data_IF_124180647652
#
_entry.id   IF_124180647652
#
_cell.length_a   1.000
_cell.length_b   1.000
_cell.length_c   1.000
_cell.angle_alpha   90.00
_cell.angle_beta   90.00
_cell.angle_gamma   90.00
#
_symmetry.space_group_name_H-M   'P 1'
#
loop_
_entity.id
_entity.type
_entity.pdbx_description
1 polymer ?
2 non-polymer ?
3 non-polymer ?
4 water ?
#
# COMPACT_ATOMS: atom_id res chain seq x y z
N UNK A 2 -7.13 42.64 -23.90
CA UNK A 2 -7.07 41.92 -22.56
C UNK A 2 -5.67 41.97 -21.95
N UNK A 3 -5.62 41.99 -20.62
CA UNK A 3 -4.39 41.99 -19.83
C UNK A 3 -3.58 40.74 -20.05
N UNK A 4 -2.29 40.82 -19.75
CA UNK A 4 -1.43 39.68 -19.80
C UNK A 4 -1.86 38.65 -18.73
N UNK A 5 -1.78 37.36 -19.09
CA UNK A 5 -1.95 36.28 -18.13
C UNK A 5 -0.82 36.29 -17.10
N UNK A 6 -1.12 35.86 -15.87
CA UNK A 6 -0.10 35.62 -14.85
C UNK A 6 0.84 34.50 -15.31
N UNK A 7 1.96 34.36 -14.61
CA UNK A 7 2.97 33.37 -14.97
C UNK A 7 2.38 31.96 -15.02
N UNK A 8 1.67 31.60 -13.96
CA UNK A 8 1.08 30.27 -13.88
C UNK A 8 0.09 30.04 -15.04
N UNK A 9 -0.68 31.08 -15.35
CA UNK A 9 -1.67 30.94 -16.41
C UNK A 9 -1.08 30.93 -17.80
N UNK A 10 0.04 31.57 -17.98
CA UNK A 10 0.77 31.44 -19.29
C UNK A 10 1.18 29.97 -19.48
N UNK A 11 1.66 29.35 -18.41
CA UNK A 11 1.95 27.89 -18.47
C UNK A 11 0.69 27.06 -18.78
N UNK A 12 -0.40 27.32 -18.07
CA UNK A 12 -1.71 26.66 -18.35
C UNK A 12 -2.16 26.85 -19.83
N UNK A 13 -1.98 28.07 -20.36
CA UNK A 13 -2.33 28.31 -21.74
C UNK A 13 -1.53 27.41 -22.64
N UNK A 14 -0.25 27.22 -22.29
CA UNK A 14 0.62 26.29 -23.03
C UNK A 14 0.11 24.85 -22.96
N UNK A 15 -0.38 24.42 -21.82
CA UNK A 15 -1.00 23.09 -21.70
C UNK A 15 -2.24 22.99 -22.62
N UNK A 16 -3.09 24.03 -22.56
CA UNK A 16 -4.29 24.09 -23.42
C UNK A 16 -3.94 23.96 -24.92
N UNK A 17 -2.93 24.72 -25.36
CA UNK A 17 -2.54 24.68 -26.76
C UNK A 17 -1.95 23.30 -27.13
N UNK A 18 -1.22 22.67 -26.23
CA UNK A 18 -0.75 21.32 -26.48
C UNK A 18 -1.94 20.35 -26.61
N UNK A 19 -2.93 20.43 -25.72
CA UNK A 19 -4.10 19.56 -25.76
C UNK A 19 -4.93 19.69 -27.08
N UNK A 20 -4.88 20.87 -27.69
CA UNK A 20 -5.45 21.14 -28.97
C UNK A 20 -4.54 20.93 -30.17
N UNK A 21 -3.30 20.52 -29.97
CA UNK A 21 -2.36 20.43 -31.05
C UNK A 21 -2.46 19.10 -31.83
N UNK A 22 -1.86 19.09 -33.03
CA UNK A 22 -1.86 17.87 -33.87
C UNK A 22 -1.30 16.67 -33.18
N UNK A 23 -0.29 16.87 -32.36
CA UNK A 23 0.37 15.82 -31.62
C UNK A 23 -0.63 14.89 -30.91
N UNK A 24 -1.71 15.45 -30.35
CA UNK A 24 -2.66 14.64 -29.54
C UNK A 24 -4.05 14.47 -30.20
N UNK A 25 -4.19 14.89 -31.47
CA UNK A 25 -5.48 14.93 -32.17
C UNK A 25 -6.15 13.56 -32.26
N UNK A 26 -5.38 12.46 -32.36
CA UNK A 26 -5.98 11.13 -32.46
C UNK A 26 -6.90 10.79 -31.29
N UNK A 27 -6.61 11.36 -30.12
CA UNK A 27 -7.43 11.07 -28.93
C UNK A 27 -8.08 12.31 -28.37
N UNK A 28 -7.65 13.50 -28.74
CA UNK A 28 -8.21 14.72 -28.21
C UNK A 28 -9.46 15.22 -28.95
N UNK A 29 -9.66 14.80 -30.20
CA UNK A 29 -10.75 15.41 -31.01
C UNK A 29 -12.14 15.36 -30.37
N UNK A 30 -12.43 14.37 -29.51
CA UNK A 30 -13.79 14.37 -28.97
C UNK A 30 -14.09 15.49 -27.96
N UNK A 31 -13.06 16.17 -27.52
CA UNK A 31 -13.13 17.23 -26.56
C UNK A 31 -12.97 18.62 -27.17
N UNK A 32 -12.85 18.69 -28.49
CA UNK A 32 -12.61 19.98 -29.16
C UNK A 32 -13.77 20.96 -29.01
N UNK A 33 -15.00 20.44 -29.03
CA UNK A 33 -16.19 21.30 -28.98
C UNK A 33 -17.20 20.72 -28.02
N UNK A 34 -18.19 21.52 -27.65
CA UNK A 34 -19.25 20.96 -26.81
C UNK A 34 -19.90 19.70 -27.45
N UNK A 35 -20.16 18.68 -26.63
CA UNK A 35 -20.93 17.52 -27.04
C UNK A 35 -22.26 18.01 -27.60
N UNK A 36 -22.56 17.61 -28.83
CA UNK A 36 -23.82 18.06 -29.49
C UNK A 36 -24.79 16.91 -29.30
N UNK A 37 -25.60 16.97 -28.25
CA UNK A 37 -26.42 15.85 -27.87
C UNK A 37 -27.55 15.51 -28.90
N UNK A 38 -28.15 16.54 -29.50
CA UNK A 38 -29.16 16.33 -30.57
C UNK A 38 -28.51 15.65 -31.75
N UNK A 39 -27.41 16.22 -32.28
CA UNK A 39 -26.73 15.62 -33.47
C UNK A 39 -26.29 14.18 -33.28
N UNK A 40 -25.87 13.84 -32.05
CA UNK A 40 -25.40 12.49 -31.74
C UNK A 40 -26.50 11.57 -31.21
N UNK A 41 -27.70 12.11 -30.98
CA UNK A 41 -28.83 11.38 -30.42
C UNK A 41 -28.57 10.84 -29.02
N UNK A 42 -27.97 11.69 -28.18
CA UNK A 42 -27.60 11.32 -26.81
C UNK A 42 -28.67 11.97 -26.01
N UNK A 43 -29.83 11.32 -26.01
CA UNK A 43 -31.10 11.89 -25.52
C UNK A 43 -31.11 12.21 -24.02
N UNK A 44 -30.32 11.43 -23.30
CA UNK A 44 -30.13 11.57 -21.89
C UNK A 44 -28.89 12.39 -21.48
N UNK A 45 -28.10 12.92 -22.42
CA UNK A 45 -26.80 13.63 -22.09
C UNK A 45 -26.96 14.72 -21.04
N UNK A 46 -27.88 15.65 -21.32
CA UNK A 46 -28.11 16.81 -20.44
C UNK A 46 -28.88 16.45 -19.17
N UNK A 47 -29.46 15.27 -19.13
CA UNK A 47 -30.00 14.78 -17.86
C UNK A 47 -28.90 14.37 -16.91
N UNK A 48 -27.85 13.79 -17.47
CA UNK A 48 -26.76 13.22 -16.67
C UNK A 48 -25.62 14.25 -16.37
N UNK A 49 -25.29 15.05 -17.38
CA UNK A 49 -24.22 16.02 -17.33
C UNK A 49 -24.82 17.38 -17.15
N UNK A 50 -24.73 17.93 -15.93
CA UNK A 50 -25.33 19.22 -15.61
C UNK A 50 -24.41 20.40 -15.94
N UNK A 51 -23.10 20.15 -16.02
CA UNK A 51 -22.15 21.22 -16.30
C UNK A 51 -21.19 20.76 -17.43
N UNK A 52 -21.64 20.88 -18.69
CA UNK A 52 -20.81 20.50 -19.84
C UNK A 52 -19.53 21.31 -19.91
N UNK A 53 -18.48 20.71 -20.43
CA UNK A 53 -17.21 21.44 -20.61
C UNK A 53 -16.47 20.79 -21.75
N UNK A 54 -15.64 21.59 -22.40
CA UNK A 54 -14.85 21.13 -23.52
C UNK A 54 -13.70 22.12 -23.73
N UNK A 55 -12.79 21.74 -24.60
CA UNK A 55 -11.58 22.54 -24.79
C UNK A 55 -11.83 23.92 -25.37
N UNK A 56 -12.82 24.07 -26.28
CA UNK A 56 -13.11 25.36 -26.91
C UNK A 56 -13.65 26.34 -25.91
N UNK A 57 -14.38 25.81 -24.94
CA UNK A 57 -14.86 26.59 -23.84
C UNK A 57 -13.73 26.99 -22.86
N UNK A 58 -12.85 26.06 -22.51
CA UNK A 58 -11.68 26.40 -21.73
C UNK A 58 -10.89 27.52 -22.46
N UNK A 59 -10.75 27.40 -23.77
CA UNK A 59 -10.04 28.43 -24.55
C UNK A 59 -10.74 29.77 -24.50
N UNK A 60 -12.06 29.75 -24.73
CA UNK A 60 -12.85 30.98 -24.63
C UNK A 60 -12.60 31.61 -23.27
N UNK A 61 -12.63 30.81 -22.22
CA UNK A 61 -12.44 31.35 -20.88
C UNK A 61 -11.04 31.90 -20.59
N UNK A 62 -10.02 31.17 -21.07
CA UNK A 62 -8.62 31.61 -20.93
C UNK A 62 -8.36 32.90 -21.72
N UNK A 63 -8.78 32.94 -23.00
CA UNK A 63 -8.65 34.17 -23.83
C UNK A 63 -9.43 35.35 -23.23
N UNK A 64 -10.53 35.08 -22.54
CA UNK A 64 -11.29 36.13 -21.82
C UNK A 64 -10.87 36.42 -20.40
N UNK A 65 -9.74 35.87 -19.95
CA UNK A 65 -9.22 36.11 -18.60
C UNK A 65 -10.24 35.80 -17.51
N UNK A 66 -10.99 34.72 -17.69
CA UNK A 66 -11.97 34.31 -16.67
C UNK A 66 -11.41 33.43 -15.58
N UNK A 67 -10.23 32.83 -15.77
CA UNK A 67 -9.66 32.00 -14.73
C UNK A 67 -8.89 32.91 -13.76
N UNK A 68 -9.21 32.87 -12.46
CA UNK A 68 -8.43 33.67 -11.51
C UNK A 68 -7.06 33.07 -11.21
N UNK A 69 -6.89 31.77 -11.43
CA UNK A 69 -5.66 31.07 -11.08
C UNK A 69 -5.62 29.72 -11.78
N UNK A 70 -4.53 29.00 -11.59
CA UNK A 70 -4.29 27.72 -12.28
C UNK A 70 -5.28 26.63 -11.84
N UNK A 71 -5.65 26.68 -10.56
CA UNK A 71 -6.63 25.77 -9.98
C UNK A 71 -7.99 25.86 -10.67
N UNK A 72 -8.44 27.07 -11.02
CA UNK A 72 -9.69 27.26 -11.75
C UNK A 72 -9.68 26.62 -13.14
N UNK A 73 -8.56 26.82 -13.85
CA UNK A 73 -8.33 26.16 -15.14
C UNK A 73 -8.39 24.64 -15.01
N UNK A 74 -7.67 24.15 -14.05
CA UNK A 74 -7.60 22.70 -13.84
C UNK A 74 -8.95 22.11 -13.48
N UNK A 75 -9.73 22.81 -12.67
CA UNK A 75 -11.07 22.34 -12.35
C UNK A 75 -11.94 22.12 -13.60
N UNK A 76 -11.90 23.07 -14.54
CA UNK A 76 -12.64 22.95 -15.81
C UNK A 76 -12.13 21.79 -16.65
N UNK A 77 -10.82 21.63 -16.70
CA UNK A 77 -10.26 20.55 -17.49
C UNK A 77 -10.66 19.19 -16.94
N UNK A 78 -10.57 19.05 -15.61
CA UNK A 78 -10.99 17.81 -14.94
C UNK A 78 -12.47 17.55 -15.03
N UNK A 79 -13.26 18.62 -15.02
CA UNK A 79 -14.69 18.51 -15.25
C UNK A 79 -15.00 17.92 -16.62
N UNK A 80 -14.30 18.38 -17.64
CA UNK A 80 -14.43 17.85 -18.97
C UNK A 80 -14.19 16.34 -18.99
N UNK A 81 -13.12 15.88 -18.33
CA UNK A 81 -12.82 14.44 -18.31
C UNK A 81 -13.83 13.72 -17.48
N UNK A 82 -14.16 14.26 -16.30
CA UNK A 82 -15.21 13.65 -15.43
C UNK A 82 -16.56 13.47 -16.10
N UNK A 83 -17.04 14.48 -16.84
CA UNK A 83 -18.25 14.34 -17.63
C UNK A 83 -18.15 13.18 -18.60
N UNK A 84 -17.03 13.04 -19.26
CA UNK A 84 -16.86 11.94 -20.21
C UNK A 84 -16.95 10.56 -19.48
N UNK A 85 -16.22 10.41 -18.39
CA UNK A 85 -16.26 9.17 -17.61
C UNK A 85 -17.65 8.91 -17.06
N UNK A 86 -18.33 9.97 -16.65
CA UNK A 86 -19.65 9.82 -16.02
C UNK A 86 -20.70 9.35 -17.03
N UNK A 87 -20.78 10.02 -18.18
CA UNK A 87 -21.79 9.77 -19.18
C UNK A 87 -21.63 8.45 -19.87
N UNK A 88 -20.40 8.08 -20.19
CA UNK A 88 -20.20 6.99 -21.12
C UNK A 88 -19.92 5.70 -20.38
N UNK A 89 -20.18 4.59 -21.06
CA UNK A 89 -19.81 3.32 -20.49
C UNK A 89 -18.30 3.20 -20.35
N UNK A 90 -17.81 2.59 -19.29
CA UNK A 90 -16.37 2.54 -19.02
C UNK A 90 -15.55 1.88 -20.12
N UNK A 91 -16.17 0.98 -20.86
CA UNK A 91 -15.51 0.32 -22.00
C UNK A 91 -15.59 1.07 -23.35
N UNK A 92 -16.23 2.22 -23.43
CA UNK A 92 -16.31 2.98 -24.68
C UNK A 92 -14.93 3.54 -25.08
N UNK A 93 -14.67 3.55 -26.38
CA UNK A 93 -13.45 4.13 -26.93
C UNK A 93 -13.18 5.56 -26.45
N UNK A 94 -14.20 6.39 -26.28
CA UNK A 94 -14.04 7.76 -25.92
C UNK A 94 -13.50 7.88 -24.52
N UNK A 95 -13.81 6.91 -23.64
CA UNK A 95 -13.22 6.89 -22.29
C UNK A 95 -11.69 6.66 -22.30
N UNK A 96 -11.23 5.73 -23.13
CA UNK A 96 -9.80 5.50 -23.31
C UNK A 96 -9.11 6.72 -23.93
N UNK A 97 -9.80 7.42 -24.84
CA UNK A 97 -9.26 8.62 -25.41
C UNK A 97 -9.14 9.74 -24.36
N UNK A 98 -10.16 9.89 -23.53
CA UNK A 98 -10.14 10.86 -22.43
C UNK A 98 -8.97 10.61 -21.51
N UNK A 99 -8.76 9.36 -21.17
CA UNK A 99 -7.72 8.98 -20.20
C UNK A 99 -6.32 9.26 -20.76
N UNK A 100 -6.13 9.02 -22.04
CA UNK A 100 -4.88 9.31 -22.74
C UNK A 100 -4.61 10.81 -22.68
N UNK A 101 -5.64 11.60 -22.97
CA UNK A 101 -5.48 13.04 -22.95
C UNK A 101 -5.21 13.53 -21.51
N UNK A 102 -5.91 12.94 -20.55
CA UNK A 102 -5.82 13.32 -19.19
C UNK A 102 -4.41 12.98 -18.66
N UNK A 103 -3.82 11.89 -19.13
CA UNK A 103 -2.43 11.55 -18.74
C UNK A 103 -1.51 12.69 -19.10
N UNK A 104 -1.73 13.26 -20.26
CA UNK A 104 -0.95 14.41 -20.75
C UNK A 104 -1.21 15.59 -19.83
N UNK A 105 -2.49 15.90 -19.60
CA UNK A 105 -2.83 17.04 -18.76
C UNK A 105 -2.22 16.97 -17.37
N UNK A 106 -2.42 15.85 -16.70
CA UNK A 106 -2.00 15.69 -15.32
C UNK A 106 -0.50 15.82 -15.18
N UNK A 107 0.26 15.24 -16.13
CA UNK A 107 1.72 15.35 -16.12
C UNK A 107 2.17 16.80 -16.35
N UNK A 108 1.65 17.47 -17.38
CA UNK A 108 2.05 18.83 -17.62
C UNK A 108 1.65 19.77 -16.47
N UNK A 109 0.45 19.56 -15.91
CA UNK A 109 -0.04 20.40 -14.85
C UNK A 109 0.81 20.26 -13.56
N UNK A 110 1.19 19.04 -13.24
CA UNK A 110 2.01 18.78 -12.06
C UNK A 110 3.43 19.41 -12.21
N UNK A 111 3.97 19.48 -13.44
CA UNK A 111 5.28 20.06 -13.63
C UNK A 111 5.24 21.57 -13.72
N UNK A 112 4.11 22.20 -13.48
CA UNK A 112 4.04 23.65 -13.54
C UNK A 112 5.07 24.28 -12.60
N UNK A 113 5.90 25.22 -13.11
CA UNK A 113 6.93 25.83 -12.27
C UNK A 113 6.36 26.76 -11.25
N UNK B 3 -20.67 11.43 14.04
CA UNK B 3 -21.83 11.80 13.18
C UNK B 3 -21.74 11.28 11.74
N UNK B 4 -22.88 10.92 11.17
CA UNK B 4 -22.92 10.24 9.88
C UNK B 4 -22.58 11.20 8.66
N UNK B 5 -21.83 10.72 7.69
CA UNK B 5 -21.53 11.45 6.43
C UNK B 5 -22.78 11.74 5.60
N UNK B 6 -22.76 12.83 4.84
CA UNK B 6 -23.75 13.11 3.80
C UNK B 6 -23.73 12.00 2.72
N UNK B 7 -24.76 11.98 1.88
CA UNK B 7 -24.91 10.91 0.88
C UNK B 7 -23.71 10.85 -0.05
N UNK B 8 -23.31 12.00 -0.58
CA UNK B 8 -22.17 12.05 -1.50
C UNK B 8 -20.88 11.60 -0.84
N UNK B 9 -20.71 11.97 0.44
CA UNK B 9 -19.53 11.56 1.18
C UNK B 9 -19.52 10.09 1.58
N UNK B 10 -20.70 9.48 1.74
CA UNK B 10 -20.76 8.04 1.95
C UNK B 10 -20.23 7.35 0.69
N UNK B 11 -20.60 7.84 -0.49
CA UNK B 11 -20.07 7.31 -1.75
C UNK B 11 -18.53 7.49 -1.84
N UNK B 12 -18.06 8.68 -1.52
CA UNK B 12 -16.61 8.97 -1.42
C UNK B 12 -15.88 8.03 -0.44
N UNK B 13 -16.51 7.76 0.70
CA UNK B 13 -15.92 6.83 1.67
C UNK B 13 -15.80 5.45 1.07
N UNK B 14 -16.78 5.08 0.24
CA UNK B 14 -16.72 3.83 -0.51
C UNK B 14 -15.60 3.78 -1.58
N UNK B 15 -15.34 4.90 -2.26
CA UNK B 15 -14.18 5.01 -3.13
C UNK B 15 -12.87 4.79 -2.32
N UNK B 16 -12.80 5.45 -1.16
CA UNK B 16 -11.59 5.42 -0.34
C UNK B 16 -11.30 4.00 0.09
N UNK B 17 -12.35 3.28 0.48
CA UNK B 17 -12.19 1.88 0.87
C UNK B 17 -11.71 1.04 -0.28
N UNK B 18 -12.27 1.25 -1.45
CA UNK B 18 -11.82 0.50 -2.61
C UNK B 18 -10.36 0.79 -2.92
N UNK B 19 -9.95 2.06 -2.88
CA UNK B 19 -8.54 2.39 -3.12
C UNK B 19 -7.56 1.71 -2.12
N UNK B 20 -8.03 1.42 -0.91
CA UNK B 20 -7.25 0.74 0.12
C UNK B 20 -7.35 -0.78 0.10
N UNK B 21 -8.16 -1.32 -0.80
CA UNK B 21 -8.54 -2.72 -0.74
C UNK B 21 -7.48 -3.59 -1.45
N UNK B 22 -7.53 -4.90 -1.18
CA UNK B 22 -6.59 -5.86 -1.76
C UNK B 22 -6.54 -5.80 -3.27
N UNK B 23 -7.68 -5.59 -3.87
CA UNK B 23 -7.81 -5.53 -5.29
C UNK B 23 -6.78 -4.59 -5.96
N UNK B 24 -6.52 -3.43 -5.36
CA UNK B 24 -5.62 -2.46 -6.00
C UNK B 24 -4.25 -2.35 -5.33
N UNK B 25 -3.96 -3.25 -4.37
CA UNK B 25 -2.78 -3.12 -3.57
C UNK B 25 -1.48 -3.13 -4.36
N UNK B 26 -1.41 -3.87 -5.47
CA UNK B 26 -0.18 -3.96 -6.23
C UNK B 26 0.33 -2.58 -6.68
N UNK B 27 -0.56 -1.63 -6.85
CA UNK B 27 -0.18 -0.29 -7.25
C UNK B 27 -0.55 0.79 -6.26
N UNK B 28 -1.46 0.51 -5.32
CA UNK B 28 -1.89 1.49 -4.34
C UNK B 28 -0.95 1.60 -3.13
N UNK B 29 -0.16 0.57 -2.85
CA UNK B 29 0.61 0.56 -1.61
C UNK B 29 1.51 1.76 -1.37
N UNK B 30 2.08 2.35 -2.41
CA UNK B 30 2.93 3.54 -2.10
C UNK B 30 2.19 4.74 -1.53
N UNK B 31 0.87 4.74 -1.61
CA UNK B 31 0.04 5.88 -1.22
C UNK B 31 -0.68 5.62 0.09
N UNK B 32 -0.36 4.47 0.74
CA UNK B 32 -1.04 4.10 1.98
C UNK B 32 -0.72 5.04 3.13
N UNK B 33 0.51 5.54 3.18
CA UNK B 33 0.96 6.39 4.27
C UNK B 33 1.74 7.55 3.76
N UNK B 34 1.90 8.59 4.59
CA UNK B 34 2.67 9.77 4.16
C UNK B 34 4.01 9.38 3.67
N UNK B 35 4.44 10.05 2.59
CA UNK B 35 5.79 9.93 2.11
C UNK B 35 6.72 10.23 3.31
N UNK B 36 7.56 9.27 3.70
CA UNK B 36 8.48 9.46 4.84
C UNK B 36 9.81 9.83 4.20
N UNK B 37 10.06 11.11 4.11
CA UNK B 37 11.17 11.58 3.30
C UNK B 37 12.55 11.21 3.87
N UNK B 38 12.68 11.23 5.20
CA UNK B 38 13.89 10.72 5.83
C UNK B 38 14.09 9.24 5.52
N UNK B 39 13.11 8.38 5.82
CA UNK B 39 13.24 6.92 5.64
C UNK B 39 13.58 6.51 4.21
N UNK B 40 13.06 7.26 3.25
CA UNK B 40 13.30 7.02 1.83
C UNK B 40 14.43 7.84 1.23
N UNK B 41 15.05 8.69 2.04
CA UNK B 41 16.21 9.47 1.65
C UNK B 41 15.87 10.37 0.48
N UNK B 42 14.70 11.00 0.60
CA UNK B 42 14.20 11.96 -0.39
C UNK B 42 14.34 13.27 0.34
N UNK B 43 15.55 13.73 0.57
CA UNK B 43 15.64 14.83 1.55
C UNK B 43 15.06 16.18 1.01
N UNK B 44 14.88 16.29 -0.29
CA UNK B 44 14.34 17.50 -0.96
C UNK B 44 12.81 17.44 -1.09
N UNK B 45 12.19 16.36 -0.64
CA UNK B 45 10.77 16.12 -0.86
C UNK B 45 9.93 17.30 -0.40
N UNK B 46 10.16 17.72 0.84
CA UNK B 46 9.38 18.82 1.45
C UNK B 46 9.77 20.22 0.94
N UNK B 47 10.88 20.32 0.23
CA UNK B 47 11.22 21.55 -0.51
C UNK B 47 10.39 21.69 -1.75
N UNK B 48 10.12 20.56 -2.41
CA UNK B 48 9.34 20.52 -3.65
C UNK B 48 7.78 20.43 -3.42
N UNK B 49 7.36 19.60 -2.46
CA UNK B 49 5.97 19.27 -2.24
C UNK B 49 5.57 20.00 -0.99
N UNK B 50 4.77 21.04 -1.14
CA UNK B 50 4.39 21.88 0.00
C UNK B 50 3.14 21.38 0.71
N UNK B 51 2.32 20.55 0.05
CA UNK B 51 1.11 20.02 0.67
C UNK B 51 1.02 18.52 0.43
N UNK B 52 1.69 17.73 1.30
CA UNK B 52 1.74 16.27 1.11
C UNK B 52 0.37 15.73 1.28
N UNK B 53 0.08 14.63 0.64
CA UNK B 53 -1.18 13.95 0.85
C UNK B 53 -1.00 12.46 0.55
N UNK B 54 -1.81 11.66 1.25
CA UNK B 54 -1.78 10.19 1.12
C UNK B 54 -3.13 9.66 1.58
N UNK B 55 -3.38 8.38 1.31
CA UNK B 55 -4.65 7.78 1.59
C UNK B 55 -4.99 7.72 3.10
N UNK B 56 -4.00 7.48 3.97
CA UNK B 56 -4.28 7.42 5.45
C UNK B 56 -4.73 8.79 5.97
N UNK B 57 -4.20 9.84 5.37
CA UNK B 57 -4.59 11.20 5.71
C UNK B 57 -5.98 11.52 5.18
N UNK B 58 -6.28 11.12 3.94
CA UNK B 58 -7.66 11.24 3.46
C UNK B 58 -8.63 10.46 4.40
N UNK B 59 -8.25 9.28 4.85
CA UNK B 59 -9.07 8.53 5.81
C UNK B 59 -9.26 9.26 7.15
N UNK B 60 -8.14 9.75 7.72
CA UNK B 60 -8.21 10.55 8.94
C UNK B 60 -9.20 11.70 8.75
N UNK B 61 -9.09 12.41 7.64
CA UNK B 61 -9.94 13.57 7.39
C UNK B 61 -11.42 13.20 7.21
N UNK B 62 -11.67 12.12 6.47
CA UNK B 62 -13.01 11.61 6.26
C UNK B 62 -13.61 11.16 7.61
N UNK B 63 -12.88 10.33 8.38
CA UNK B 63 -13.35 9.88 9.69
C UNK B 63 -13.57 11.07 10.66
N UNK B 64 -12.80 12.12 10.51
CA UNK B 64 -13.02 13.37 11.27
C UNK B 64 -13.98 14.40 10.68
N UNK B 65 -14.69 14.06 9.61
CA UNK B 65 -15.70 14.94 9.03
C UNK B 65 -15.13 16.27 8.64
N UNK B 66 -13.91 16.25 8.11
CA UNK B 66 -13.27 17.49 7.70
C UNK B 66 -13.62 17.91 6.27
N UNK B 67 -14.17 17.00 5.46
CA UNK B 67 -14.53 17.37 4.06
C UNK B 67 -15.92 18.00 4.05
N UNK B 68 -16.07 19.23 3.56
CA UNK B 68 -17.41 19.80 3.45
C UNK B 68 -18.27 19.19 2.34
N UNK B 69 -17.63 18.60 1.32
CA UNK B 69 -18.36 18.04 0.16
C UNK B 69 -17.41 17.08 -0.59
N UNK B 70 -17.95 16.47 -1.64
CA UNK B 70 -17.24 15.50 -2.44
C UNK B 70 -16.06 16.13 -3.21
N UNK B 71 -16.26 17.37 -3.64
CA UNK B 71 -15.21 18.16 -4.30
C UNK B 71 -13.96 18.33 -3.41
N UNK B 72 -14.14 18.57 -2.12
CA UNK B 72 -13.01 18.65 -1.18
C UNK B 72 -12.21 17.37 -1.06
N UNK B 73 -12.92 16.24 -0.96
CA UNK B 73 -12.35 14.90 -0.97
C UNK B 73 -11.54 14.64 -2.23
N UNK B 74 -12.15 14.96 -3.36
CA UNK B 74 -11.50 14.83 -4.63
C UNK B 74 -10.26 15.71 -4.81
N UNK B 75 -10.30 16.94 -4.33
CA UNK B 75 -9.12 17.80 -4.36
C UNK B 75 -7.91 17.15 -3.66
N UNK B 76 -8.13 16.57 -2.48
CA UNK B 76 -7.07 15.86 -1.73
C UNK B 76 -6.56 14.61 -2.45
N UNK B 77 -7.47 13.85 -3.04
CA UNK B 77 -7.04 12.67 -3.75
C UNK B 77 -6.19 13.06 -4.97
N UNK B 78 -6.60 14.10 -5.70
CA UNK B 78 -5.87 14.57 -6.87
C UNK B 78 -4.55 15.21 -6.50
N UNK B 79 -4.52 15.82 -5.33
CA UNK B 79 -3.28 16.39 -4.78
C UNK B 79 -2.23 15.30 -4.56
N UNK B 80 -2.68 14.19 -3.97
CA UNK B 80 -1.86 13.02 -3.79
C UNK B 80 -1.23 12.54 -5.09
N UNK B 81 -2.02 12.42 -6.15
CA UNK B 81 -1.49 12.00 -7.42
C UNK B 81 -0.58 13.07 -8.03
N UNK B 82 -1.02 14.31 -8.01
CA UNK B 82 -0.18 15.43 -8.49
C UNK B 82 1.18 15.58 -7.86
N UNK B 83 1.24 15.39 -6.57
CA UNK B 83 2.51 15.44 -5.84
C UNK B 83 3.41 14.37 -6.44
N UNK B 84 2.87 13.17 -6.67
CA UNK B 84 3.68 12.06 -7.15
C UNK B 84 4.24 12.33 -8.54
N UNK B 85 3.38 12.83 -9.43
CA UNK B 85 3.83 13.22 -10.77
C UNK B 85 4.83 14.36 -10.71
N UNK B 86 4.62 15.30 -9.80
CA UNK B 86 5.51 16.47 -9.68
C UNK B 86 6.93 16.10 -9.20
N UNK B 87 7.02 15.33 -8.10
CA UNK B 87 8.28 15.09 -7.44
C UNK B 87 9.12 14.10 -8.24
N UNK B 88 8.51 13.07 -8.79
CA UNK B 88 9.25 11.97 -9.36
C UNK B 88 9.48 12.12 -10.88
N UNK B 89 10.51 11.41 -11.38
CA UNK B 89 10.73 11.39 -12.81
C UNK B 89 9.57 10.67 -13.51
N UNK B 90 9.17 11.13 -14.70
CA UNK B 90 8.03 10.56 -15.41
C UNK B 90 8.12 9.06 -15.71
N UNK B 91 9.34 8.54 -15.87
CA UNK B 91 9.53 7.14 -16.11
C UNK B 91 9.61 6.27 -14.83
N UNK B 92 9.50 6.83 -13.64
CA UNK B 92 9.61 6.03 -12.41
C UNK B 92 8.38 5.13 -12.30
N UNK B 93 8.61 3.92 -11.79
CA UNK B 93 7.56 3.00 -11.50
C UNK B 93 6.41 3.62 -10.67
N UNK B 94 6.69 4.48 -9.72
CA UNK B 94 5.68 4.95 -8.81
C UNK B 94 4.73 5.85 -9.53
N UNK B 95 5.17 6.49 -10.60
CA UNK B 95 4.30 7.29 -11.45
C UNK B 95 3.27 6.43 -12.20
N UNK B 96 3.71 5.34 -12.78
CA UNK B 96 2.81 4.40 -13.42
C UNK B 96 1.83 3.81 -12.43
N UNK B 97 2.29 3.58 -11.19
CA UNK B 97 1.40 3.07 -10.16
C UNK B 97 0.35 4.13 -9.79
N UNK B 98 0.80 5.38 -9.61
CA UNK B 98 -0.13 6.50 -9.33
C UNK B 98 -1.21 6.62 -10.40
N UNK B 99 -0.79 6.51 -11.65
CA UNK B 99 -1.73 6.66 -12.77
C UNK B 99 -2.81 5.54 -12.76
N UNK B 100 -2.38 4.32 -12.48
CA UNK B 100 -3.25 3.16 -12.43
C UNK B 100 -4.30 3.37 -11.35
N UNK B 101 -3.85 3.85 -10.20
CA UNK B 101 -4.76 4.12 -9.11
C UNK B 101 -5.69 5.28 -9.43
N UNK B 102 -5.15 6.28 -10.13
CA UNK B 102 -5.93 7.45 -10.51
C UNK B 102 -6.99 7.08 -11.54
N UNK B 103 -6.67 6.15 -12.44
CA UNK B 103 -7.69 5.63 -13.35
C UNK B 103 -8.94 5.07 -12.61
N UNK B 104 -8.70 4.35 -11.54
CA UNK B 104 -9.75 3.85 -10.65
C UNK B 104 -10.50 5.00 -10.00
N UNK B 105 -9.77 5.90 -9.38
CA UNK B 105 -10.37 7.03 -8.66
C UNK B 105 -11.26 7.87 -9.57
N UNK B 106 -10.72 8.25 -10.73
CA UNK B 106 -11.48 9.14 -11.65
C UNK B 106 -12.77 8.51 -12.09
N UNK B 107 -12.69 7.20 -12.40
CA UNK B 107 -13.85 6.49 -12.86
C UNK B 107 -14.93 6.42 -11.75
N UNK B 108 -14.55 5.98 -10.56
CA UNK B 108 -15.51 5.85 -9.46
C UNK B 108 -16.11 7.20 -9.09
N UNK B 109 -15.25 8.23 -9.07
CA UNK B 109 -15.71 9.58 -8.74
C UNK B 109 -16.70 10.12 -9.73
N UNK B 110 -16.44 9.90 -11.01
CA UNK B 110 -17.38 10.33 -12.04
C UNK B 110 -18.73 9.59 -11.99
N UNK B 111 -18.75 8.33 -11.57
CA UNK B 111 -20.01 7.57 -11.46
C UNK B 111 -20.72 7.79 -10.14
N UNK B 112 -20.27 8.74 -9.33
CA UNK B 112 -21.02 9.15 -8.15
C UNK B 112 -22.47 9.54 -8.52
N UNK B 113 -23.47 8.91 -7.91
CA UNK B 113 -24.84 9.36 -8.18
C UNK B 113 -25.07 10.86 -7.97
N UNK C 5 15.36 -3.54 -8.44
CA UNK C 5 14.71 -4.65 -7.67
C UNK C 5 13.44 -5.15 -8.37
N UNK C 6 13.13 -6.44 -8.22
CA UNK C 6 11.84 -7.01 -8.63
C UNK C 6 10.68 -6.40 -7.83
N UNK C 7 9.46 -6.63 -8.28
CA UNK C 7 8.27 -6.02 -7.66
C UNK C 7 8.13 -6.39 -6.18
N UNK C 8 8.30 -7.68 -5.91
CA UNK C 8 8.24 -8.16 -4.53
C UNK C 8 9.33 -7.49 -3.66
N UNK C 9 10.55 -7.37 -4.21
CA UNK C 9 11.64 -6.80 -3.44
C UNK C 9 11.56 -5.30 -3.27
N UNK C 10 10.93 -4.60 -4.22
CA UNK C 10 10.62 -3.19 -4.00
C UNK C 10 9.70 -3.08 -2.76
N UNK C 11 8.69 -3.91 -2.66
CA UNK C 11 7.82 -3.92 -1.50
C UNK C 11 8.62 -4.24 -0.23
N UNK C 12 9.45 -5.29 -0.28
CA UNK C 12 10.35 -5.60 0.88
C UNK C 12 11.26 -4.41 1.28
N UNK C 13 11.79 -3.69 0.29
CA UNK C 13 12.59 -2.51 0.57
C UNK C 13 11.76 -1.49 1.35
N UNK C 14 10.51 -1.36 1.00
CA UNK C 14 9.60 -0.46 1.69
C UNK C 14 9.38 -0.88 3.14
N UNK C 15 9.23 -2.19 3.39
CA UNK C 15 9.13 -2.69 4.75
C UNK C 15 10.41 -2.34 5.54
N UNK C 16 11.58 -2.58 4.92
CA UNK C 16 12.85 -2.22 5.52
C UNK C 16 12.95 -0.75 5.91
N UNK C 17 12.57 0.14 4.98
CA UNK C 17 12.65 1.56 5.28
C UNK C 17 11.68 1.91 6.38
N UNK C 18 10.51 1.27 6.43
CA UNK C 18 9.56 1.56 7.51
C UNK C 18 10.16 1.12 8.87
N UNK C 19 10.77 -0.07 8.91
CA UNK C 19 11.36 -0.56 10.13
C UNK C 19 12.48 0.36 10.67
N UNK C 20 13.15 1.07 9.75
CA UNK C 20 14.19 2.08 10.07
C UNK C 20 13.68 3.49 10.30
N UNK C 21 12.37 3.71 10.19
CA UNK C 21 11.86 5.08 10.20
C UNK C 21 11.58 5.58 11.64
N UNK C 22 11.44 6.90 11.77
CA UNK C 22 11.15 7.53 13.05
C UNK C 22 9.94 6.99 13.73
N UNK C 23 8.93 6.66 12.93
CA UNK C 23 7.72 6.04 13.44
C UNK C 23 7.97 4.88 14.44
N UNK C 24 8.95 4.03 14.18
CA UNK C 24 9.16 2.83 15.02
C UNK C 24 10.46 2.88 15.86
N UNK C 25 11.10 4.06 15.92
CA UNK C 25 12.41 4.21 16.55
C UNK C 25 12.43 3.88 18.05
N UNK C 26 11.36 4.16 18.79
CA UNK C 26 11.30 3.83 20.22
C UNK C 26 11.57 2.34 20.52
N UNK C 27 11.20 1.44 19.60
CA UNK C 27 11.43 -0.01 19.79
C UNK C 27 12.38 -0.63 18.77
N UNK C 28 12.69 0.04 17.67
CA UNK C 28 13.53 -0.53 16.62
C UNK C 28 14.99 -0.28 16.83
N UNK C 29 15.36 0.73 17.61
CA UNK C 29 16.76 1.14 17.69
C UNK C 29 17.73 0.05 18.05
N UNK C 30 17.33 -0.89 18.90
CA UNK C 30 18.31 -1.97 19.18
C UNK C 30 18.74 -2.85 18.01
N UNK C 31 18.02 -2.76 16.89
CA UNK C 31 18.26 -3.57 15.71
C UNK C 31 18.89 -2.79 14.57
N UNK C 32 19.26 -1.53 14.83
CA UNK C 32 19.81 -0.65 13.77
C UNK C 32 21.17 -1.12 13.30
N UNK C 33 21.99 -1.64 14.24
CA UNK C 33 23.33 -2.05 13.89
C UNK C 33 23.66 -3.38 14.53
N UNK C 34 24.72 -4.04 14.07
CA UNK C 34 25.13 -5.29 14.70
C UNK C 34 25.37 -5.14 16.20
N UNK C 35 24.93 -6.15 16.95
CA UNK C 35 25.15 -6.20 18.39
C UNK C 35 26.65 -6.14 18.59
N UNK C 36 27.10 -5.17 19.40
CA UNK C 36 28.54 -4.99 19.64
C UNK C 36 28.80 -5.68 20.98
N UNK C 37 29.21 -6.94 20.92
CA UNK C 37 29.29 -7.76 22.11
C UNK C 37 30.40 -7.26 23.09
N UNK C 38 31.54 -6.81 22.55
CA UNK C 38 32.64 -6.22 23.39
C UNK C 38 32.13 -5.02 24.12
N UNK C 39 31.61 -4.04 23.37
CA UNK C 39 31.14 -2.79 23.97
C UNK C 39 30.10 -2.99 25.05
N UNK C 40 29.23 -3.98 24.86
CA UNK C 40 28.14 -4.26 25.78
C UNK C 40 28.47 -5.33 26.83
N UNK C 41 29.65 -5.92 26.74
CA UNK C 41 30.15 -6.93 27.69
C UNK C 41 29.29 -8.19 27.69
N UNK C 42 28.93 -8.62 26.48
CA UNK C 42 28.02 -9.78 26.30
C UNK C 42 28.94 -10.83 25.87
N UNK C 43 29.65 -11.37 26.89
CA UNK C 43 30.86 -12.22 26.68
C UNK C 43 30.56 -13.51 25.98
N UNK C 44 29.33 -13.94 26.15
CA UNK C 44 28.78 -15.14 25.58
C UNK C 44 27.95 -14.95 24.30
N UNK C 45 27.79 -13.72 23.81
CA UNK C 45 26.92 -13.43 22.62
C UNK C 45 27.25 -14.32 21.41
N UNK C 46 28.49 -14.29 20.98
CA UNK C 46 28.92 -15.06 19.80
C UNK C 46 29.04 -16.56 20.06
N UNK C 47 29.05 -17.00 21.33
CA UNK C 47 28.90 -18.42 21.64
C UNK C 47 27.50 -18.91 21.34
N UNK C 48 26.52 -18.06 21.60
CA UNK C 48 25.10 -18.43 21.49
C UNK C 48 24.52 -18.12 20.07
N UNK C 49 24.91 -16.99 19.48
CA UNK C 49 24.38 -16.49 18.22
C UNK C 49 25.44 -16.71 17.20
N UNK C 50 25.27 -17.72 16.37
CA UNK C 50 26.26 -18.07 15.35
C UNK C 50 26.12 -17.23 14.06
N UNK C 51 24.93 -16.68 13.80
CA UNK C 51 24.66 -15.92 12.59
C UNK C 51 23.98 -14.61 12.97
N UNK C 52 24.78 -13.60 13.35
CA UNK C 52 24.25 -12.30 13.72
C UNK C 52 23.53 -11.64 12.55
N UNK C 53 22.51 -10.85 12.86
CA UNK C 53 21.81 -10.08 11.83
C UNK C 53 21.21 -8.84 12.45
N UNK C 54 21.08 -7.78 11.63
CA UNK C 54 20.53 -6.55 12.06
C UNK C 54 20.10 -5.80 10.82
N UNK C 55 19.37 -4.70 11.05
CA UNK C 55 18.75 -3.96 9.95
C UNK C 55 19.74 -3.34 8.98
N UNK C 56 20.88 -2.84 9.47
CA UNK C 56 21.90 -2.22 8.59
C UNK C 56 22.50 -3.22 7.65
N UNK C 57 22.59 -4.46 8.11
CA UNK C 57 23.05 -5.53 7.29
C UNK C 57 21.99 -5.96 6.25
N UNK C 58 20.72 -6.05 6.67
CA UNK C 58 19.65 -6.31 5.72
C UNK C 58 19.66 -5.20 4.63
N UNK C 59 19.87 -3.98 5.04
CA UNK C 59 19.98 -2.86 4.06
C UNK C 59 21.13 -3.04 3.13
N UNK C 60 22.30 -3.33 3.69
CA UNK C 60 23.50 -3.53 2.85
C UNK C 60 23.13 -4.59 1.82
N UNK C 61 22.53 -5.69 2.27
CA UNK C 61 22.26 -6.79 1.37
C UNK C 61 21.24 -6.44 0.27
N UNK C 62 20.21 -5.71 0.67
CA UNK C 62 19.17 -5.26 -0.27
C UNK C 62 19.77 -4.29 -1.30
N UNK C 63 20.50 -3.26 -0.83
CA UNK C 63 21.17 -2.30 -1.75
C UNK C 63 22.15 -3.04 -2.69
N UNK C 64 22.76 -4.14 -2.23
CA UNK C 64 23.65 -4.94 -3.05
C UNK C 64 23.01 -6.05 -3.85
N UNK C 65 21.69 -6.10 -3.90
CA UNK C 65 20.95 -7.11 -4.67
C UNK C 65 21.35 -8.52 -4.31
N UNK C 66 21.60 -8.78 -3.02
CA UNK C 66 21.98 -10.10 -2.57
C UNK C 66 20.80 -10.99 -2.29
N UNK C 67 19.59 -10.43 -2.16
CA UNK C 67 18.40 -11.28 -1.96
C UNK C 67 17.89 -11.74 -3.32
N UNK C 68 17.81 -13.06 -3.54
CA UNK C 68 17.19 -13.55 -4.78
C UNK C 68 15.65 -13.36 -4.84
N UNK C 69 15.00 -13.25 -3.68
CA UNK C 69 13.55 -13.17 -3.62
C UNK C 69 13.13 -12.65 -2.24
N UNK C 70 11.82 -12.49 -2.05
CA UNK C 70 11.27 -11.95 -0.82
C UNK C 70 11.54 -12.90 0.39
N UNK C 71 11.51 -14.21 0.12
CA UNK C 71 11.72 -15.26 1.12
C UNK C 71 13.11 -15.17 1.75
N UNK C 72 14.13 -14.84 0.94
CA UNK C 72 15.48 -14.59 1.44
C UNK C 72 15.58 -13.39 2.37
N UNK C 73 14.93 -12.30 1.98
CA UNK C 73 14.84 -11.10 2.82
C UNK C 73 14.18 -11.46 4.16
N UNK C 74 13.05 -12.13 4.07
CA UNK C 74 12.31 -12.47 5.26
C UNK C 74 13.10 -13.41 6.21
N UNK C 75 13.83 -14.35 5.65
CA UNK C 75 14.67 -15.24 6.46
C UNK C 75 15.71 -14.48 7.32
N UNK C 76 16.36 -13.47 6.71
CA UNK C 76 17.26 -12.56 7.46
C UNK C 76 16.55 -11.73 8.53
N UNK C 77 15.36 -11.21 8.21
CA UNK C 77 14.64 -10.38 9.19
C UNK C 77 14.25 -11.24 10.40
N UNK C 78 13.73 -12.44 10.13
CA UNK C 78 13.34 -13.36 11.18
C UNK C 78 14.51 -13.88 11.98
N UNK C 79 15.64 -14.01 11.34
CA UNK C 79 16.86 -14.39 12.00
C UNK C 79 17.32 -13.34 13.02
N UNK C 80 17.21 -12.08 12.62
CA UNK C 80 17.43 -10.96 13.53
C UNK C 80 16.55 -11.06 14.76
N UNK C 81 15.25 -11.32 14.59
CA UNK C 81 14.34 -11.37 15.75
C UNK C 81 14.64 -12.64 16.57
N UNK C 82 14.84 -13.76 15.89
CA UNK C 82 15.15 -15.03 16.56
C UNK C 82 16.42 -14.95 17.40
N UNK C 83 17.46 -14.29 16.90
CA UNK C 83 18.68 -14.08 17.69
C UNK C 83 18.40 -13.32 18.95
N UNK C 84 17.59 -12.30 18.85
CA UNK C 84 17.21 -11.53 20.01
C UNK C 84 16.45 -12.38 21.09
N UNK C 85 15.44 -13.13 20.65
CA UNK C 85 14.71 -14.02 21.56
C UNK C 85 15.61 -15.11 22.13
N UNK C 86 16.54 -15.59 21.33
CA UNK C 86 17.39 -16.69 21.76
C UNK C 86 18.35 -16.23 22.85
N UNK C 87 19.03 -15.11 22.59
CA UNK C 87 20.11 -14.65 23.45
C UNK C 87 19.62 -14.11 24.75
N UNK C 88 18.53 -13.37 24.72
CA UNK C 88 18.14 -12.59 25.87
C UNK C 88 17.11 -13.31 26.71
N UNK C 89 17.05 -12.94 28.02
CA UNK C 89 15.99 -13.49 28.85
C UNK C 89 14.63 -13.03 28.37
N UNK C 90 13.61 -13.89 28.43
CA UNK C 90 12.29 -13.57 27.88
C UNK C 90 11.64 -12.33 28.48
N UNK C 91 11.98 -12.01 29.72
CA UNK C 91 11.47 -10.82 30.35
C UNK C 91 12.28 -9.53 30.09
N UNK C 92 13.37 -9.57 29.33
CA UNK C 92 14.14 -8.35 29.04
C UNK C 92 13.32 -7.40 28.14
N UNK C 93 13.50 -6.10 28.40
CA UNK C 93 12.90 -5.05 27.60
C UNK C 93 13.17 -5.21 26.08
N UNK C 94 14.36 -5.63 25.69
CA UNK C 94 14.70 -5.71 24.29
C UNK C 94 13.86 -6.76 23.59
N UNK C 95 13.45 -7.81 24.31
CA UNK C 95 12.54 -8.79 23.75
C UNK C 95 11.17 -8.22 23.39
N UNK C 96 10.62 -7.42 24.27
CA UNK C 96 9.35 -6.75 24.01
C UNK C 96 9.48 -5.77 22.85
N UNK C 97 10.62 -5.11 22.74
CA UNK C 97 10.92 -4.24 21.63
C UNK C 97 11.01 -5.01 20.31
N UNK C 98 11.70 -6.15 20.34
CA UNK C 98 11.77 -7.03 19.16
C UNK C 98 10.36 -7.44 18.68
N UNK C 99 9.54 -7.83 19.63
CA UNK C 99 8.24 -8.34 19.30
C UNK C 99 7.35 -7.27 18.66
N UNK C 100 7.44 -6.06 19.18
CA UNK C 100 6.69 -4.90 18.69
C UNK C 100 7.13 -4.65 17.24
N UNK C 101 8.44 -4.66 17.01
CA UNK C 101 8.92 -4.49 15.66
C UNK C 101 8.51 -5.64 14.73
N UNK C 102 8.55 -6.86 15.26
CA UNK C 102 8.20 -8.02 14.49
C UNK C 102 6.71 -8.00 14.11
N UNK C 103 5.86 -7.49 15.00
CA UNK C 103 4.46 -7.34 14.69
C UNK C 103 4.25 -6.49 13.46
N UNK C 104 5.03 -5.43 13.35
CA UNK C 104 5.02 -4.57 12.17
C UNK C 104 5.47 -5.39 10.96
N UNK C 105 6.63 -6.05 11.10
CA UNK C 105 7.19 -6.81 9.97
C UNK C 105 6.25 -7.89 9.42
N UNK C 106 5.72 -8.72 10.32
CA UNK C 106 4.89 -9.83 9.92
C UNK C 106 3.61 -9.35 9.23
N UNK C 107 3.01 -8.27 9.74
CA UNK C 107 1.81 -7.70 9.11
C UNK C 107 2.12 -7.12 7.71
N UNK C 108 3.14 -6.30 7.59
CA UNK C 108 3.48 -5.78 6.28
C UNK C 108 3.82 -6.91 5.30
N UNK C 109 4.61 -7.88 5.77
CA UNK C 109 5.10 -8.94 4.87
C UNK C 109 3.94 -9.81 4.37
N UNK C 110 2.99 -10.07 5.23
CA UNK C 110 1.83 -10.87 4.87
C UNK C 110 0.95 -10.12 3.86
N UNK C 111 0.92 -8.78 3.92
CA UNK C 111 0.10 -8.06 2.97
C UNK C 111 0.82 -7.80 1.65
N UNK C 112 2.02 -8.35 1.44
CA UNK C 112 2.73 -8.13 0.18
C UNK C 112 1.82 -8.47 -1.04
N UNK C 113 1.66 -7.53 -1.99
CA UNK C 113 0.82 -7.84 -3.16
C UNK C 113 1.46 -8.82 -4.08
N UNK D 5 12.59 -39.13 15.25
CA UNK D 5 12.94 -37.69 14.90
C UNK D 5 14.36 -37.33 15.35
N UNK D 6 15.06 -36.45 14.60
CA UNK D 6 16.38 -35.88 15.03
C UNK D 6 16.17 -35.07 16.31
N UNK D 7 17.27 -34.70 16.93
CA UNK D 7 17.22 -33.95 18.17
C UNK D 7 16.46 -32.62 18.02
N UNK D 8 16.78 -31.88 16.98
CA UNK D 8 16.08 -30.62 16.71
C UNK D 8 14.58 -30.83 16.48
N UNK D 9 14.24 -31.89 15.76
CA UNK D 9 12.81 -32.17 15.50
C UNK D 9 12.05 -32.73 16.69
N UNK D 10 12.73 -33.40 17.64
CA UNK D 10 12.09 -33.76 18.89
C UNK D 10 11.70 -32.48 19.63
N UNK D 11 12.58 -31.50 19.63
CA UNK D 11 12.27 -30.20 20.25
C UNK D 11 11.08 -29.53 19.54
N UNK D 12 11.11 -29.49 18.22
CA UNK D 12 9.96 -28.97 17.42
C UNK D 12 8.65 -29.71 17.71
N UNK D 13 8.74 -31.02 17.87
CA UNK D 13 7.55 -31.76 18.26
C UNK D 13 7.02 -31.33 19.63
N UNK D 14 7.93 -31.05 20.55
CA UNK D 14 7.57 -30.45 21.82
C UNK D 14 6.92 -29.06 21.71
N UNK D 15 7.42 -28.22 20.82
CA UNK D 15 6.76 -26.91 20.55
C UNK D 15 5.31 -27.14 20.04
N UNK D 16 5.17 -28.08 19.12
CA UNK D 16 3.86 -28.39 18.55
C UNK D 16 2.89 -28.84 19.61
N UNK D 17 3.36 -29.68 20.53
CA UNK D 17 2.49 -30.16 21.62
C UNK D 17 2.08 -29.03 22.53
N UNK D 18 3.00 -28.13 22.84
CA UNK D 18 2.67 -27.00 23.65
C UNK D 18 1.63 -26.14 22.98
N UNK D 19 1.82 -25.86 21.69
CA UNK D 19 0.83 -25.02 20.95
C UNK D 19 -0.57 -25.62 20.95
N UNK D 20 -0.64 -26.95 21.01
CA UNK D 20 -1.92 -27.68 21.11
C UNK D 20 -2.46 -27.89 22.51
N UNK D 21 -1.74 -27.44 23.54
CA UNK D 21 -2.04 -27.81 24.94
C UNK D 21 -3.06 -26.86 25.54
N UNK D 22 -3.67 -27.28 26.64
CA UNK D 22 -4.71 -26.49 27.34
C UNK D 22 -4.25 -25.09 27.71
N UNK D 23 -2.99 -24.99 28.07
CA UNK D 23 -2.39 -23.71 28.40
C UNK D 23 -2.66 -22.57 27.39
N UNK D 24 -2.62 -22.88 26.09
CA UNK D 24 -2.74 -21.81 25.06
C UNK D 24 -4.04 -21.93 24.28
N UNK D 25 -4.95 -22.81 24.74
CA UNK D 25 -6.18 -23.05 24.02
C UNK D 25 -7.04 -21.77 23.78
N UNK D 26 -7.06 -20.81 24.70
CA UNK D 26 -7.91 -19.62 24.57
C UNK D 26 -7.62 -18.83 23.29
N UNK D 27 -6.39 -18.91 22.79
CA UNK D 27 -6.02 -18.26 21.57
C UNK D 27 -5.56 -19.18 20.46
N UNK D 28 -5.26 -20.46 20.76
CA UNK D 28 -4.81 -21.39 19.77
C UNK D 28 -5.93 -22.11 19.03
N UNK D 29 -7.11 -22.22 19.63
CA UNK D 29 -8.17 -23.05 19.06
C UNK D 29 -8.52 -22.75 17.59
N UNK D 30 -8.45 -21.49 17.14
CA UNK D 30 -8.72 -21.31 15.68
C UNK D 30 -7.76 -21.99 14.70
N UNK D 31 -6.58 -22.41 15.15
CA UNK D 31 -5.56 -22.97 14.32
C UNK D 31 -5.47 -24.46 14.46
N UNK D 32 -6.42 -25.07 15.19
CA UNK D 32 -6.38 -26.54 15.45
C UNK D 32 -6.60 -27.35 14.20
N UNK D 33 -7.46 -26.84 13.31
CA UNK D 33 -7.80 -27.58 12.10
C UNK D 33 -7.78 -26.65 10.92
N UNK D 34 -7.72 -27.21 9.70
CA UNK D 34 -7.83 -26.36 8.51
C UNK D 34 -9.01 -25.42 8.60
N UNK D 35 -8.79 -24.19 8.19
CA UNK D 35 -9.87 -23.23 7.99
C UNK D 35 -10.93 -23.90 7.09
N UNK D 36 -12.17 -23.95 7.56
CA UNK D 36 -13.27 -24.55 6.82
C UNK D 36 -14.02 -23.39 6.18
N UNK D 37 -13.68 -23.09 4.93
CA UNK D 37 -14.15 -21.89 4.33
C UNK D 37 -15.68 -21.91 4.08
N UNK D 38 -16.19 -23.06 3.68
CA UNK D 38 -17.63 -23.22 3.49
C UNK D 38 -18.37 -23.02 4.83
N UNK D 39 -17.97 -23.74 5.87
CA UNK D 39 -18.63 -23.62 7.21
C UNK D 39 -18.64 -22.19 7.81
N UNK D 40 -17.56 -21.46 7.55
CA UNK D 40 -17.40 -20.11 8.03
C UNK D 40 -17.83 -19.04 7.04
N UNK D 41 -18.25 -19.45 5.84
CA UNK D 41 -18.78 -18.54 4.82
C UNK D 41 -17.72 -17.52 4.41
N UNK D 42 -16.51 -18.05 4.20
CA UNK D 42 -15.37 -17.28 3.76
C UNK D 42 -15.20 -17.74 2.32
N UNK D 43 -16.10 -17.36 1.44
CA UNK D 43 -16.10 -18.00 0.13
C UNK D 43 -14.88 -17.63 -0.74
N UNK D 44 -14.17 -16.55 -0.38
CA UNK D 44 -13.00 -16.07 -1.09
C UNK D 44 -11.70 -16.59 -0.48
N UNK D 45 -11.78 -17.38 0.62
CA UNK D 45 -10.61 -17.81 1.35
C UNK D 45 -9.57 -18.45 0.44
N UNK D 46 -9.99 -19.43 -0.32
CA UNK D 46 -9.08 -20.19 -1.19
C UNK D 46 -8.66 -19.42 -2.45
N UNK D 47 -9.33 -18.32 -2.74
CA UNK D 47 -8.84 -17.39 -3.78
C UNK D 47 -7.64 -16.61 -3.29
N UNK D 48 -7.65 -16.23 -2.00
CA UNK D 48 -6.60 -15.41 -1.38
C UNK D 48 -5.43 -16.24 -0.80
N UNK D 49 -5.74 -17.35 -0.17
CA UNK D 49 -4.77 -18.17 0.52
C UNK D 49 -4.55 -19.40 -0.33
N UNK D 50 -3.40 -19.46 -1.00
CA UNK D 50 -3.09 -20.58 -1.90
C UNK D 50 -2.49 -21.78 -1.20
N UNK D 51 -1.90 -21.58 -0.02
CA UNK D 51 -1.27 -22.66 0.72
C UNK D 51 -1.74 -22.61 2.17
N UNK D 52 -2.94 -23.15 2.43
CA UNK D 52 -3.48 -23.22 3.77
C UNK D 52 -2.59 -24.02 4.68
N UNK D 53 -2.59 -23.67 5.96
CA UNK D 53 -1.84 -24.44 6.92
C UNK D 53 -2.49 -24.27 8.30
N UNK D 54 -2.34 -25.32 9.13
CA UNK D 54 -2.91 -25.34 10.47
C UNK D 54 -2.15 -26.34 11.29
N UNK D 55 -2.40 -26.33 12.59
CA UNK D 55 -1.65 -27.18 13.52
C UNK D 55 -1.85 -28.69 13.32
N UNK D 56 -3.04 -29.14 12.91
CA UNK D 56 -3.28 -30.61 12.66
C UNK D 56 -2.48 -31.08 11.46
N UNK D 57 -2.27 -30.20 10.49
CA UNK D 57 -1.51 -30.53 9.32
C UNK D 57 -0.03 -30.55 9.66
N UNK D 58 0.43 -29.57 10.45
CA UNK D 58 1.81 -29.65 10.96
C UNK D 58 2.04 -30.97 11.73
N UNK D 59 1.08 -31.38 12.54
CA UNK D 59 1.19 -32.64 13.27
C UNK D 59 1.25 -33.84 12.30
N UNK D 60 0.34 -33.88 11.34
CA UNK D 60 0.34 -34.97 10.35
C UNK D 60 1.72 -35.04 9.71
N UNK D 61 2.28 -33.88 9.33
CA UNK D 61 3.56 -33.86 8.66
C UNK D 61 4.75 -34.27 9.54
N UNK D 62 4.73 -33.82 10.79
CA UNK D 62 5.71 -34.23 11.79
C UNK D 62 5.64 -35.74 12.07
N UNK D 63 4.45 -36.25 12.37
CA UNK D 63 4.25 -37.70 12.59
C UNK D 63 4.68 -38.51 11.35
N UNK D 64 4.52 -37.97 10.15
CA UNK D 64 4.96 -38.63 8.91
C UNK D 64 6.40 -38.36 8.50
N UNK D 65 7.19 -37.70 9.35
CA UNK D 65 8.60 -37.42 9.05
C UNK D 65 8.80 -36.65 7.75
N UNK D 66 7.89 -35.73 7.45
CA UNK D 66 7.98 -34.96 6.21
C UNK D 66 8.87 -33.76 6.33
N UNK D 67 9.19 -33.32 7.56
CA UNK D 67 10.10 -32.15 7.72
C UNK D 67 11.54 -32.65 7.70
N UNK D 68 12.34 -32.15 6.76
CA UNK D 68 13.77 -32.53 6.78
C UNK D 68 14.59 -31.90 7.90
N UNK D 69 14.13 -30.77 8.42
CA UNK D 69 14.85 -30.06 9.48
C UNK D 69 13.88 -29.11 10.20
N UNK D 70 14.39 -28.43 11.22
CA UNK D 70 13.62 -27.51 12.04
C UNK D 70 13.09 -26.31 11.23
N UNK D 71 13.90 -25.85 10.28
CA UNK D 71 13.55 -24.77 9.38
C UNK D 71 12.30 -25.05 8.53
N UNK D 72 12.16 -26.27 8.06
CA UNK D 72 10.95 -26.69 7.35
C UNK D 72 9.70 -26.62 8.21
N UNK D 73 9.81 -27.12 9.44
CA UNK D 73 8.71 -27.05 10.43
C UNK D 73 8.32 -25.61 10.67
N UNK D 74 9.31 -24.77 10.88
CA UNK D 74 9.09 -23.38 11.16
C UNK D 74 8.45 -22.64 9.98
N UNK D 75 8.85 -22.96 8.77
CA UNK D 75 8.22 -22.38 7.58
C UNK D 75 6.71 -22.62 7.54
N UNK D 76 6.29 -23.86 7.80
CA UNK D 76 4.84 -24.17 7.89
C UNK D 76 4.13 -23.43 9.01
N UNK D 77 4.75 -23.36 10.19
CA UNK D 77 4.12 -22.68 11.31
C UNK D 77 3.93 -21.20 10.99
N UNK D 78 4.93 -20.59 10.38
CA UNK D 78 4.86 -19.18 9.98
C UNK D 78 3.88 -18.94 8.88
N UNK D 79 3.75 -19.93 7.99
CA UNK D 79 2.78 -19.86 6.89
C UNK D 79 1.36 -19.78 7.45
N UNK D 80 1.09 -20.60 8.45
CA UNK D 80 -0.17 -20.57 9.17
C UNK D 80 -0.47 -19.19 9.70
N UNK D 81 0.47 -18.55 10.38
CA UNK D 81 0.25 -17.23 10.96
C UNK D 81 0.11 -16.20 9.85
N UNK D 82 1.00 -16.29 8.86
CA UNK D 82 0.92 -15.36 7.69
C UNK D 82 -0.40 -15.39 6.96
N UNK D 83 -0.96 -16.58 6.75
CA UNK D 83 -2.23 -16.74 6.05
C UNK D 83 -3.25 -15.97 6.87
N UNK D 84 -3.20 -16.08 8.19
CA UNK D 84 -4.18 -15.41 9.05
C UNK D 84 -4.10 -13.90 8.96
N UNK D 85 -2.87 -13.39 9.03
CA UNK D 85 -2.66 -11.94 8.89
C UNK D 85 -3.06 -11.45 7.48
N UNK D 86 -2.76 -12.26 6.47
CA UNK D 86 -3.08 -11.90 5.10
C UNK D 86 -4.58 -11.83 4.81
N UNK D 87 -5.32 -12.88 5.18
CA UNK D 87 -6.73 -12.99 4.85
C UNK D 87 -7.60 -12.03 5.67
N UNK D 88 -7.34 -11.89 6.96
CA UNK D 88 -8.24 -11.21 7.84
C UNK D 88 -7.92 -9.71 7.99
N UNK D 89 -8.91 -8.92 8.39
CA UNK D 89 -8.65 -7.53 8.75
C UNK D 89 -7.74 -7.44 9.95
N UNK D 90 -6.82 -6.47 10.00
CA UNK D 90 -5.87 -6.34 11.07
C UNK D 90 -6.45 -6.17 12.46
N UNK D 91 -7.65 -5.59 12.57
CA UNK D 91 -8.30 -5.47 13.85
C UNK D 91 -9.15 -6.69 14.28
N UNK D 92 -9.25 -7.76 13.48
CA UNK D 92 -10.07 -8.92 13.85
C UNK D 92 -9.45 -9.61 15.07
N UNK D 93 -10.33 -10.14 15.93
CA UNK D 93 -9.93 -10.96 17.04
C UNK D 93 -8.98 -12.12 16.70
N UNK D 94 -9.13 -12.74 15.53
CA UNK D 94 -8.38 -13.91 15.21
C UNK D 94 -6.93 -13.53 14.89
N UNK D 95 -6.69 -12.30 14.44
CA UNK D 95 -5.35 -11.78 14.27
C UNK D 95 -4.59 -11.61 15.62
N UNK D 96 -5.27 -11.07 16.64
CA UNK D 96 -4.69 -10.93 17.95
C UNK D 96 -4.41 -12.30 18.55
N UNK D 97 -5.31 -13.26 18.28
CA UNK D 97 -5.09 -14.61 18.73
C UNK D 97 -3.86 -15.26 18.05
N UNK D 98 -3.75 -15.09 16.74
CA UNK D 98 -2.58 -15.55 15.98
C UNK D 98 -1.29 -14.98 16.52
N UNK D 99 -1.29 -13.70 16.80
CA UNK D 99 -0.10 -13.04 17.30
C UNK D 99 0.35 -13.57 18.69
N UNK D 100 -0.62 -13.82 19.55
CA UNK D 100 -0.37 -14.37 20.89
C UNK D 100 0.27 -15.76 20.77
N UNK D 101 -0.27 -16.59 19.89
CA UNK D 101 0.25 -17.89 19.65
C UNK D 101 1.64 -17.84 19.00
N UNK D 102 1.82 -16.90 18.09
CA UNK D 102 3.08 -16.69 17.43
C UNK D 102 4.15 -16.18 18.41
N UNK D 103 3.80 -15.35 19.38
CA UNK D 103 4.76 -14.98 20.44
C UNK D 103 5.33 -16.22 21.17
N UNK D 104 4.47 -17.20 21.43
CA UNK D 104 4.85 -18.49 22.06
C UNK D 104 5.77 -19.21 21.09
N UNK D 105 5.36 -19.35 19.85
CA UNK D 105 6.10 -20.11 18.87
C UNK D 105 7.51 -19.53 18.68
N UNK D 106 7.58 -18.23 18.43
CA UNK D 106 8.86 -17.60 18.14
C UNK D 106 9.82 -17.76 19.32
N UNK D 107 9.32 -17.59 20.53
CA UNK D 107 10.16 -17.70 21.71
C UNK D 107 10.68 -19.14 21.87
N UNK D 108 9.79 -20.13 21.79
CA UNK D 108 10.23 -21.52 21.97
C UNK D 108 11.18 -21.94 20.88
N UNK D 109 10.88 -21.51 19.64
CA UNK D 109 11.73 -21.86 18.50
C UNK D 109 13.12 -21.29 18.65
N UNK D 110 13.20 -20.03 19.11
CA UNK D 110 14.47 -19.40 19.26
C UNK D 110 15.30 -20.07 20.37
N UNK D 111 14.68 -20.58 21.43
CA UNK D 111 15.38 -21.27 22.53
C UNK D 111 15.63 -22.72 22.24
N UNK D 112 15.37 -23.21 21.02
CA UNK D 112 15.87 -24.52 20.60
C UNK D 112 17.38 -24.69 20.89
N UNK D 113 17.74 -25.67 21.73
CA UNK D 113 19.16 -25.74 22.02
C UNK D 113 19.98 -25.98 20.77
X LIG E 1 -18.32 12.32 -23.79
X LIG E 1 -17.95 12.83 -24.81
X LIG E 1 -16.76 13.73 -24.80
X LIG E 1 -18.56 12.71 -25.98
X LIG E 1 -19.79 11.96 -26.20
X LIG E 1 -19.60 10.53 -26.77
X LIG E 1 -18.55 10.40 -27.92
X LIG E 1 -19.14 9.95 -29.27
X LIG E 1 -18.08 9.92 -30.40
X LIG E 1 -18.70 9.84 -31.79
X LIG E 1 -18.44 10.95 -32.69
X LIG E 1 -18.47 12.31 -32.46
X LIG E 1 -18.41 13.06 -33.42
X LIG E 1 -18.60 13.01 -31.10
X LIG F 1 3.79 22.85 -21.23
X LIG F 1 4.58 23.87 -21.83
X LIG F 1 3.39 21.98 -22.37
X LIG F 1 2.03 21.76 -22.14
X LIG G 1 -5.51 19.40 -33.92
X LIG G 1 -6.22 18.62 -34.85
X LIG G 1 -4.72 20.50 -34.63
X LIG G 1 -5.05 21.73 -33.97
X LIG H 1 9.81 1.73 -6.47
X LIG H 1 8.59 1.76 -6.38
X LIG H 1 7.75 1.04 -7.40
X LIG H 1 7.92 2.38 -5.41
X LIG H 1 8.53 2.91 -4.17
X LIG H 1 9.47 4.11 -4.27
X LIG H 1 8.80 5.43 -3.81
X LIG H 1 9.57 6.64 -4.33
X LIG H 1 9.23 7.83 -3.48
X LIG H 1 7.95 8.49 -3.87
X LIG H 1 6.70 8.19 -3.17
X LIG H 1 5.61 8.90 -3.58
X LIG H 1 5.67 9.86 -4.33
X LIG H 1 4.26 8.49 -3.15
X LIG I 1 -4.80 9.73 -15.11
X LIG I 1 -4.10 10.51 -16.11
X LIG I 1 -6.16 9.40 -15.65
X LIG I 1 -6.63 8.48 -14.71
X LIG J 1 20.27 -3.70 28.77
X LIG J 1 20.82 -2.61 28.67
X LIG J 1 21.58 -2.06 29.87
X LIG J 1 20.82 -1.82 27.55
X LIG J 1 20.15 -2.13 26.26
X LIG J 1 21.05 -2.41 25.02
X LIG J 1 21.54 -3.88 24.79
X LIG J 1 20.51 -4.91 24.23
X LIG J 1 20.87 -6.42 24.28
X LIG J 1 21.36 -7.13 22.99
X LIG J 1 20.67 -6.76 21.72
X LIG J 1 19.94 -7.61 20.97
X LIG J 1 19.75 -8.81 21.18
X LIG J 1 19.33 -6.97 19.76
X LIG K 1 5.38 -1.55 2.78
X LIG K 1 4.82 -0.40 2.17
X LIG K 1 5.05 -1.52 4.22
X LIG K 1 6.04 -0.83 4.95
X LIG L 1 -12.45 -15.27 16.85
X LIG L 1 -12.68 -16.03 15.93
X LIG L 1 -11.94 -17.32 15.82
X LIG L 1 -13.61 -15.74 14.99
X LIG L 1 -13.99 -16.55 13.83
X LIG L 1 -14.51 -15.73 12.63
X LIG L 1 -14.02 -16.18 11.23
X LIG L 1 -12.54 -15.89 10.97
X LIG L 1 -11.63 -17.07 11.36
X LIG L 1 -10.62 -17.33 10.26
X LIG L 1 -9.54 -18.26 10.63
X LIG L 1 -8.21 -18.11 10.29
X LIG L 1 -7.76 -17.26 9.50
X LIG L 1 -7.25 -19.00 11.06
X LIG M 1 5.67 -11.71 17.31
X LIG M 1 5.84 -12.98 17.94
X LIG M 1 4.59 -11.84 16.26
X LIG M 1 4.71 -10.68 15.38
#
# INVERSE_FOLDING_TARGET
SMGKLSEHLRYCDSILREMLSKKHAAYAWPFYKPVDAEALELHDYHDIIKHPMDLSTVKRKMDGREYPDAQGFAADVRLMFSNCYKYNPPDHEVVAMARKLQDVFEMRFAKMP
SMGKLSEHLRYCDSILREMLSKKHAAYAWPFYKPVDAEALELHDYHDIIKHPMDLSTVKRKMDGREYPDAQGFAADVRLMFSNCYKYNPPDHEVVAMARKLQDVFEMRFAKMP
SMGKLSEHLRYCDSILREMLSKKHAAYAWPFYKPVDAEALELHDYHDIIKHPMDLSTVKRKMDGREYPDAQGFAADVRLMFSNCYKYNPPDHEVVAMARKLQDVFEMRFAKMP
SMGKLSEHLRYCDSILREMLSKKHAAYAWPFYKPVDAEALELHDYHDIIKHPMDLSTVKRKMDGREYPDAQGFAADVRLMFSNCYKYNPPDHEVVAMARKLQDVFEMRFAKMP
5D4 O1 C8 C9 N1 C7 C6 C5 C4 C3 C2 N C1 O C
EDO C1 O1 C2 O2
EDO C1 O1 C2 O2
5D4 O1 C8 C9 N1 C7 C6 C5 C4 C3 C2 N C1 O C
EDO C1 O1 C2 O2
5D4 O1 C8 C9 N1 C7 C6 C5 C4 C3 C2 N C1 O C
EDO C1 O1 C2 O2
5D4 O1 C8 C9 N1 C7 C6 C5 C4 C3 C2 N C1 O C
EDO C1 O1 C2 O2
#
